data_IF_082269605570
#
_entry.id   IF_082269605570
#
_cell.length_a   1.000
_cell.length_b   1.000
_cell.length_c   1.000
_cell.angle_alpha   90.00
_cell.angle_beta   90.00
_cell.angle_gamma   90.00
#
_symmetry.space_group_name_H-M   'P 1'
#
loop_
_entity.id
_entity.type
_entity.pdbx_description
1 polymer ?
#
# COMPACT_ATOMS: atom_id res chain seq x y z
N UNK A 1 19.94 -38.58 -35.11
CA UNK A 1 20.21 -36.80 -35.61
C UNK A 1 18.66 -36.54 -34.25
N UNK A 2 18.41 -36.02 -33.60
CA UNK A 2 17.30 -35.66 -32.65
C UNK A 2 16.63 -34.56 -33.35
N UNK A 3 15.44 -34.80 -33.27
CA UNK A 3 14.53 -33.90 -33.80
C UNK A 3 14.18 -32.41 -32.83
N UNK A 4 14.29 -31.16 -33.51
CA UNK A 4 13.97 -29.82 -32.74
C UNK A 4 12.56 -30.01 -32.43
N UNK A 5 11.58 -30.23 -31.77
CA UNK A 5 10.18 -29.96 -31.40
C UNK A 5 10.87 -28.39 -31.29
N UNK A 6 10.06 -27.33 -32.13
CA UNK A 6 9.80 -25.87 -31.62
C UNK A 6 8.70 -25.79 -31.60
N UNK A 7 9.07 -25.42 -30.38
CA UNK A 7 8.07 -24.70 -28.97
C UNK A 7 7.76 -23.69 -29.78
N UNK A 8 6.59 -23.56 -30.79
CA UNK A 8 6.03 -21.95 -31.41
C UNK A 8 4.66 -21.95 -29.85
N UNK A 9 5.16 -21.93 -29.18
CA UNK A 9 3.63 -21.15 -28.42
C UNK A 9 2.97 -20.37 -28.78
N UNK A 10 1.70 -20.57 -29.12
CA UNK A 10 0.80 -20.07 -30.21
C UNK A 10 0.70 -18.58 -29.38
N UNK A 11 1.15 -17.57 -29.98
CA UNK A 11 0.61 -16.42 -29.34
C UNK A 11 -0.66 -15.73 -29.41
N UNK A 12 -1.78 -16.17 -28.35
CA UNK A 12 -3.07 -16.30 -27.97
C UNK A 12 -3.31 -14.69 -28.20
N UNK A 13 -4.08 -14.81 -29.87
CA UNK A 13 -4.87 -13.31 -30.32
C UNK A 13 -5.44 -13.15 -28.96
N UNK A 14 -5.38 -11.31 -29.53
CA UNK A 14 -5.90 -10.54 -28.20
C UNK A 14 -7.70 -10.70 -28.19
N UNK A 15 -8.03 -11.62 -27.17
CA UNK A 15 -9.84 -12.01 -26.66
C UNK A 15 -10.25 -10.70 -27.32
N UNK A 16 -9.79 -9.66 -26.96
CA UNK A 16 -11.11 -8.96 -27.51
C UNK A 16 -11.43 -8.33 -28.47
N UNK A 17 -10.44 -8.75 -29.61
CA UNK A 17 -10.94 -8.74 -30.99
C UNK A 17 -12.17 -9.61 -31.27
N UNK A 18 -12.67 -10.30 -31.08
CA UNK A 18 -13.64 -11.25 -30.61
C UNK A 18 -14.86 -10.90 -30.02
N UNK A 19 -14.53 -9.92 -29.04
CA UNK A 19 -15.87 -9.11 -27.94
C UNK A 19 -16.03 -8.12 -28.53
N UNK A 20 -14.88 -7.34 -28.24
CA UNK A 20 -14.79 -5.44 -28.08
C UNK A 20 -13.44 -5.02 -29.05
N UNK A 21 -13.42 -4.87 -30.20
CA UNK A 21 -12.05 -4.65 -30.72
C UNK A 21 -11.83 -3.09 -30.75
N UNK A 22 -12.50 -2.02 -29.67
CA UNK A 22 -12.48 -0.82 -29.91
C UNK A 22 -11.63 -0.37 -28.25
N UNK A 23 -11.19 -1.52 -27.24
CA UNK A 23 -10.68 -1.02 -26.35
C UNK A 23 -9.32 -1.98 -26.16
N UNK A 24 -8.37 -1.67 -25.58
CA UNK A 24 -7.07 -1.97 -25.10
C UNK A 24 -7.10 -3.31 -24.26
N UNK A 25 -7.18 -4.36 -24.61
CA UNK A 25 -6.76 -5.71 -23.37
C UNK A 25 -5.90 -6.14 -22.43
N UNK A 26 -5.84 -5.86 -21.47
CA UNK A 26 -4.38 -5.30 -20.63
C UNK A 26 -4.43 -6.82 -19.92
N UNK A 27 -3.35 -7.54 -20.38
CA UNK A 27 -3.71 -9.10 -19.39
C UNK A 27 -3.24 -9.27 -17.68
N UNK A 28 -2.86 -8.15 -17.03
CA UNK A 28 -2.83 -7.95 -15.67
C UNK A 28 -2.31 -6.96 -15.55
N UNK A 29 -2.44 -6.10 -14.34
CA UNK A 29 -1.76 -5.02 -13.73
C UNK A 29 -0.04 -5.21 -14.06
N UNK A 30 0.09 -6.11 -13.66
CA UNK A 30 1.68 -6.44 -13.86
C UNK A 30 2.36 -6.96 -14.87
N UNK A 31 1.72 -6.23 -16.14
CA UNK A 31 1.76 -6.73 -17.48
C UNK A 31 3.38 -6.26 -18.31
N UNK A 32 4.00 -6.47 -18.84
CA UNK A 32 5.16 -5.86 -19.59
C UNK A 32 4.63 -4.33 -19.83
N UNK A 33 5.43 -3.10 -20.08
CA UNK A 33 5.08 -1.98 -20.06
C UNK A 33 4.55 -1.33 -19.08
N UNK A 34 3.15 -1.67 -18.06
CA UNK A 34 3.21 -1.22 -16.90
C UNK A 34 4.15 -1.81 -15.68
N UNK A 35 4.83 -2.45 -15.53
CA UNK A 35 5.91 -3.38 -15.00
C UNK A 35 6.96 -3.70 -15.96
N UNK A 36 7.98 -4.69 -15.46
CA UNK A 36 9.12 -5.87 -16.15
C UNK A 36 7.95 -6.75 -16.49
N UNK A 37 7.19 -7.21 -16.40
CA UNK A 37 6.29 -8.29 -16.83
C UNK A 37 7.03 -9.44 -16.74
N UNK A 38 7.91 -9.69 -15.57
CA UNK A 38 8.08 -11.01 -15.17
C UNK A 38 7.43 -11.70 -13.88
N UNK A 39 5.98 -10.87 -13.41
CA UNK A 39 5.49 -11.74 -12.37
C UNK A 39 6.22 -11.40 -10.98
N UNK A 40 7.33 -10.97 -11.04
CA UNK A 40 7.95 -10.15 -9.49
C UNK A 40 7.02 -9.31 -9.26
N UNK A 41 6.95 -9.33 -7.85
CA UNK A 41 6.15 -8.13 -7.05
C UNK A 41 6.74 -7.03 -7.11
N UNK A 42 6.52 -6.18 -8.10
CA UNK A 42 7.27 -4.86 -8.71
C UNK A 42 6.23 -4.19 -8.31
N UNK A 43 4.84 -3.90 -8.25
CA UNK A 43 4.02 -3.06 -7.59
C UNK A 43 3.93 -2.48 -5.92
N UNK A 44 3.83 -1.61 -5.76
CA UNK A 44 3.53 -1.11 -4.60
C UNK A 44 5.12 0.27 -4.29
N UNK A 45 5.17 0.58 -3.10
CA UNK A 45 5.65 0.14 -2.11
C UNK A 45 4.07 0.07 -1.61
N UNK A 46 3.71 -0.84 -0.29
CA UNK A 46 2.50 -0.69 0.54
C UNK A 46 2.48 -0.15 1.72
N UNK A 47 3.84 -0.07 2.22
CA UNK A 47 3.81 0.45 3.65
C UNK A 47 3.75 2.13 3.78
N UNK A 48 3.71 2.85 4.59
CA UNK A 48 4.09 3.94 4.75
C UNK A 48 5.28 4.68 4.07
N UNK A 49 5.35 5.65 3.88
CA UNK A 49 6.80 6.02 3.00
C UNK A 49 7.05 7.39 3.97
N UNK A 50 8.36 8.12 3.25
CA UNK A 50 8.82 9.38 3.44
C UNK A 50 8.52 9.86 2.08
N UNK A 51 7.88 11.15 2.31
CA UNK A 51 7.44 11.74 1.39
C UNK A 51 8.18 12.65 0.26
N UNK A 52 9.23 12.34 0.72
CA UNK A 52 10.43 13.51 0.03
C UNK A 52 10.50 12.15 -1.07
N UNK A 53 10.58 10.77 -1.17
CA UNK A 53 10.70 9.64 -1.78
C UNK A 53 9.47 9.60 -3.18
N UNK A 54 8.11 10.08 -2.89
CA UNK A 54 7.49 10.22 -3.95
C UNK A 54 7.84 11.53 -5.50
N UNK A 55 8.56 12.46 -4.79
CA UNK A 55 9.46 12.81 -5.37
C UNK A 55 10.16 13.20 -6.31
N UNK A 56 11.02 11.37 -6.33
CA UNK A 56 12.40 11.13 -6.79
C UNK A 56 12.03 10.31 -8.00
N UNK A 57 12.86 10.81 -9.06
CA UNK A 57 12.89 9.84 -10.33
C UNK A 57 12.64 8.31 -9.66
N UNK A 58 13.34 8.03 -9.17
CA UNK A 58 13.87 6.45 -8.54
C UNK A 58 12.78 5.98 -7.74
N UNK A 59 11.30 6.63 -7.51
CA UNK A 59 10.32 6.25 -6.64
C UNK A 59 9.80 5.00 -7.40
N UNK A 60 9.42 5.32 -8.76
CA UNK A 60 8.77 4.21 -9.38
C UNK A 60 9.64 3.85 -10.52
N UNK A 61 10.11 3.10 -11.46
CA UNK A 61 10.73 2.65 -12.36
C UNK A 61 10.17 2.59 -13.49
N UNK A 62 9.33 2.38 -13.50
CA UNK A 62 8.19 2.58 -15.11
C UNK A 62 6.85 3.66 -15.16
N UNK A 63 6.84 3.50 -16.05
CA UNK A 63 5.81 5.00 -16.41
C UNK A 63 4.63 4.75 -16.18
N UNK A 64 4.07 3.67 -15.23
CA UNK A 64 2.72 3.32 -14.83
C UNK A 64 2.69 2.85 -14.02
N UNK A 65 1.91 3.01 -12.53
CA UNK A 65 2.14 2.13 -11.22
C UNK A 65 0.56 2.04 -11.51
N UNK A 66 0.31 0.27 -11.60
CA UNK A 66 -1.40 0.32 -11.41
C UNK A 66 -1.81 0.02 -10.56
N UNK A 67 -0.68 0.04 -9.21
CA UNK A 67 -1.54 -0.22 -7.87
C UNK A 67 0.00 -0.21 -7.15
N UNK A 68 -0.52 1.10 -5.95
CA UNK A 68 0.13 1.61 -4.92
C UNK A 68 -0.73 1.86 -3.85
N UNK A 69 -0.44 1.82 -2.41
CA UNK A 69 -1.43 2.59 -1.42
C UNK A 69 -0.13 2.41 -0.28
N UNK A 70 -0.87 2.86 1.28
CA UNK A 70 -0.57 2.81 2.41
C UNK A 70 -1.41 2.28 3.12
N UNK A 71 -1.52 2.07 4.60
CA UNK A 71 -2.99 2.04 5.49
C UNK A 71 -2.94 3.32 5.61
N UNK A 72 -4.55 2.53 5.74
CA UNK A 72 -5.63 3.68 5.41
C UNK A 72 -6.71 2.70 6.49
N UNK A 73 -7.00 3.92 7.76
CA UNK A 73 -8.04 3.97 8.82
C UNK A 73 -9.59 4.36 8.27
N UNK A 74 -10.91 4.41 8.62
CA UNK A 74 -11.73 4.23 8.50
C UNK A 74 -11.85 5.81 9.90
N UNK A 75 -13.33 6.48 9.81
CA UNK A 75 -13.02 7.40 11.16
C UNK A 75 -13.46 6.78 12.37
N UNK A 76 -13.55 7.69 13.20
CA UNK A 76 -13.71 6.84 14.43
C UNK A 76 -15.60 5.95 14.77
N UNK A 77 -16.07 7.00 13.83
CA UNK A 77 -17.75 6.50 13.49
C UNK A 77 -17.74 5.49 13.16
N UNK A 78 -17.38 4.98 12.28
CA UNK A 78 -17.17 3.57 11.15
C UNK A 78 -16.58 2.52 12.04
N UNK A 79 -15.17 2.72 13.20
CA UNK A 79 -15.07 1.68 14.01
C UNK A 79 -16.36 1.58 14.99
N UNK A 80 -17.03 2.48 15.51
CA UNK A 80 -17.54 2.34 16.48
C UNK A 80 -18.80 1.44 16.04
N UNK A 81 -18.82 1.60 14.79
CA UNK A 81 -20.03 1.09 14.36
C UNK A 81 -19.88 -0.29 13.59
N UNK A 82 -18.59 -0.74 13.67
CA UNK A 82 -18.28 -1.90 12.67
C UNK A 82 -16.89 -3.16 13.27
N UNK A 83 -16.95 -2.28 14.48
CA UNK A 83 -15.79 -3.22 15.17
C UNK A 83 -16.18 -3.21 16.74
N UNK A 84 -16.19 -4.43 17.85
CA UNK A 84 -16.55 -4.79 19.30
C UNK A 84 -15.61 -3.74 19.40
N UNK A 85 -16.11 -3.66 20.68
CA UNK A 85 -15.51 -2.71 22.05
C UNK A 85 -13.94 -2.86 21.75
N UNK A 86 -13.96 -4.22 22.04
CA UNK A 86 -11.88 -4.32 22.33
C UNK A 86 -10.95 -3.63 21.19
N UNK A 87 -12.06 -3.59 19.63
CA UNK A 87 -11.17 -3.19 18.92
C UNK A 87 -11.38 -1.55 19.01
N UNK A 88 -11.77 -0.73 19.68
CA UNK A 88 -11.65 0.57 19.92
C UNK A 88 -10.71 1.13 20.79
N UNK A 89 -9.72 0.29 21.51
CA UNK A 89 -8.60 0.49 21.91
C UNK A 89 -7.47 0.53 20.92
N UNK A 90 -7.05 1.89 20.88
CA UNK A 90 -6.04 2.20 19.82
C UNK A 90 -4.51 1.69 20.11
N UNK A 91 -3.91 1.65 19.24
CA UNK A 91 -2.32 0.96 19.00
C UNK A 91 -1.54 1.41 20.05
N UNK A 92 -0.53 0.95 20.73
CA UNK A 92 0.20 1.29 22.10
C UNK A 92 1.76 1.60 21.15
N UNK A 93 1.81 2.77 21.15
CA UNK A 93 3.31 3.06 20.65
C UNK A 93 4.55 2.90 22.05
N UNK A 94 5.25 1.69 22.10
CA UNK A 94 6.67 1.49 22.84
C UNK A 94 7.83 2.20 21.98
N UNK A 95 8.27 2.94 22.74
CA UNK A 95 9.45 3.03 22.35
C UNK A 95 10.82 1.65 23.21
N UNK A 96 11.71 1.53 21.88
CA UNK A 96 12.27 0.62 22.11
C UNK A 96 13.86 1.15 22.49
N UNK A 97 14.97 0.20 23.21
CA UNK A 97 16.46 0.92 23.52
C UNK A 97 17.03 1.52 22.27
N UNK A 98 16.68 1.50 21.15
CA UNK A 98 17.57 1.82 20.12
C UNK A 98 16.83 3.25 19.50
N UNK A 99 15.78 3.45 20.49
CA UNK A 99 14.85 5.31 19.95
C UNK A 99 14.00 4.49 18.87
N UNK A 100 14.04 3.55 18.09
CA UNK A 100 12.77 2.64 17.36
C UNK A 100 11.03 2.74 18.62
N UNK A 101 10.32 3.17 17.46
CA UNK A 101 8.62 2.68 17.69
C UNK A 101 8.13 1.34 17.84
N UNK A 102 7.60 0.92 18.64
CA UNK A 102 7.38 -0.81 17.93
C UNK A 102 5.54 0.34 18.30
N UNK A 103 4.34 0.12 17.16
CA UNK A 103 2.85 -0.04 16.99
C UNK A 103 2.51 -1.14 17.50
N UNK A 104 1.99 -1.44 18.93
CA UNK A 104 1.25 -3.14 18.84
C UNK A 104 0.37 -2.53 18.61
N UNK A 105 -0.39 -3.12 18.01
CA UNK A 105 -2.29 -3.29 17.80
C UNK A 105 -2.94 -4.58 18.79
N UNK A 106 -3.57 -4.34 19.41
CA UNK A 106 -4.78 -5.23 19.42
C UNK A 106 -5.15 -6.46 18.78
N UNK A 107 -5.57 -7.21 19.31
CA UNK A 107 -5.98 -9.38 18.43
C UNK A 107 -7.07 -8.33 17.14
N UNK A 108 -8.13 -7.83 17.73
CA UNK A 108 -8.79 -6.98 16.58
C UNK A 108 -8.38 -6.71 15.28
N UNK A 109 -7.20 -5.85 16.03
CA UNK A 109 -6.59 -5.11 14.30
C UNK A 109 -5.39 -6.13 14.01
N UNK A 110 -4.63 -7.34 14.29
CA UNK A 110 -4.52 -8.31 13.68
C UNK A 110 -5.30 -9.25 13.28
N UNK A 111 -6.15 -9.42 13.46
CA UNK A 111 -7.17 -9.88 12.94
C UNK A 111 -7.97 -9.31 11.05
N UNK A 112 -7.54 -8.44 11.23
CA UNK A 112 -7.89 -7.28 10.10
C UNK A 112 -7.04 -7.18 9.38
N UNK A 113 -5.52 -7.52 9.81
CA UNK A 113 -4.54 -7.27 9.30
C UNK A 113 -3.89 -5.91 8.92
N UNK A 114 -4.06 -5.06 10.09
CA UNK A 114 -3.66 -3.53 9.95
C UNK A 114 -2.31 -3.27 10.23
N UNK A 115 -1.86 -2.46 9.22
CA UNK A 115 -0.26 -2.62 8.43
C UNK A 115 0.03 -1.20 9.61
N UNK A 116 1.70 -0.94 10.51
CA UNK A 116 1.51 0.02 11.16
C UNK A 116 2.01 1.35 10.09
N UNK A 117 1.67 2.73 11.24
CA UNK A 117 1.73 3.84 10.42
C UNK A 117 3.32 3.76 10.67
N UNK A 118 4.45 3.18 10.65
CA UNK A 118 5.93 3.00 10.64
C UNK A 118 6.03 2.28 9.60
N UNK A 119 7.54 2.41 9.61
CA UNK A 119 8.52 1.89 8.53
C UNK A 119 9.86 1.45 8.93
N UNK A 120 10.24 0.73 9.27
CA UNK A 120 11.87 0.83 10.13
C UNK A 120 13.01 0.64 8.86
N UNK A 121 13.80 2.29 9.05
CA UNK A 121 14.66 2.91 8.17
C UNK A 121 14.34 3.73 7.34
N UNK A 122 12.63 3.65 7.35
CA UNK A 122 12.26 4.75 5.96
C UNK A 122 11.68 5.58 7.19
N UNK A 123 10.65 5.63 7.81
CA UNK A 123 10.03 6.32 8.69
C UNK A 123 9.98 6.09 10.06
N UNK A 124 9.83 6.67 11.42
CA UNK A 124 9.84 6.47 12.53
C UNK A 124 8.64 5.87 13.15
N UNK A 125 8.01 7.18 13.06
CA UNK A 125 5.97 7.15 13.47
C UNK A 125 5.84 8.21 12.76
N UNK A 126 4.86 8.01 11.91
CA UNK A 126 3.91 9.15 11.25
C UNK A 126 2.45 10.36 12.02
N UNK A 127 2.89 8.85 12.74
CA UNK A 127 1.08 9.64 13.91
C UNK A 127 1.40 10.32 15.00
N UNK A 128 2.63 10.02 15.45
CA UNK A 128 2.79 11.04 16.91
C UNK A 128 3.44 11.96 16.85
N UNK A 129 4.00 12.39 15.06
CA UNK A 129 4.50 13.70 14.59
C UNK A 129 3.26 14.70 15.22
N UNK A 130 1.87 14.52 14.89
CA UNK A 130 0.70 15.60 15.43
C UNK A 130 0.66 15.55 17.06
N UNK A 131 1.28 14.54 17.42
CA UNK A 131 1.00 14.81 19.07
C UNK A 131 0.61 13.12 19.33
N UNK A 132 0.32 12.69 20.50
CA UNK A 132 0.13 11.49 21.54
C UNK A 132 -1.35 11.73 21.52
N UNK A 133 -2.28 10.82 20.98
CA UNK A 133 -3.75 10.91 20.81
C UNK A 133 -3.51 10.63 22.20
N UNK A 134 -5.31 11.53 22.69
CA UNK A 134 -5.70 11.51 23.72
C UNK A 134 -6.68 10.15 24.18
N UNK A 135 -7.22 10.24 23.19
CA UNK A 135 -8.67 9.28 22.75
C UNK A 135 -8.93 8.45 21.29
N UNK A 136 -9.64 7.78 21.46
CA UNK A 136 -10.30 7.47 19.88
C UNK A 136 -10.27 8.40 18.59
N UNK A 137 -11.13 9.57 19.12
CA UNK A 137 -11.44 10.34 17.95
C UNK A 137 -10.60 10.73 17.41
N UNK A 138 -8.85 11.72 18.66
CA UNK A 138 -8.05 12.23 18.35
C UNK A 138 -6.53 11.79 17.40
N UNK A 139 -6.91 10.15 17.79
CA UNK A 139 -6.11 8.76 17.03
C UNK A 139 -6.26 8.84 15.72
N UNK A 140 -8.15 8.84 15.43
CA UNK A 140 -8.33 8.59 14.08
C UNK A 140 -8.07 10.25 13.14
N UNK A 141 -8.23 10.79 14.02
CA UNK A 141 -8.08 12.10 13.17
C UNK A 141 -6.70 12.47 12.85
N UNK A 142 -5.95 12.41 13.98
CA UNK A 142 -4.53 12.32 13.36
C UNK A 142 -4.04 11.24 12.13
N UNK A 143 -4.75 9.95 12.23
CA UNK A 143 -4.04 9.13 10.92
C UNK A 143 -4.71 9.60 9.78
N UNK A 144 -6.05 10.34 9.35
CA UNK A 144 -6.35 11.07 8.49
C UNK A 144 -5.68 11.99 7.82
N UNK A 145 -5.32 12.78 8.52
CA UNK A 145 -3.97 13.89 8.29
C UNK A 145 -2.61 13.31 7.59
N UNK A 146 -2.17 11.86 8.66
CA UNK A 146 -1.08 11.10 7.77
C UNK A 146 -1.70 10.60 6.64
N UNK A 147 -2.90 10.09 6.10
CA UNK A 147 -3.38 9.55 4.80
C UNK A 147 -3.30 10.44 3.79
N UNK A 148 -4.02 11.67 4.24
CA UNK A 148 -4.27 12.47 3.26
C UNK A 148 -2.78 13.41 2.71
N UNK A 149 -1.87 13.68 3.53
CA UNK A 149 -0.49 13.85 3.15
C UNK A 149 -0.15 13.14 2.08
N UNK A 150 -0.03 11.99 2.64
CA UNK A 150 0.59 10.54 1.84
C UNK A 150 0.53 10.22 0.78
N UNK A 151 -0.92 10.41 0.80
CA UNK A 151 -2.11 10.06 -0.57
C UNK A 151 -1.61 11.59 -1.40
N UNK A 152 -1.76 12.74 -1.47
CA UNK A 152 -1.52 14.27 -1.72
C UNK A 152 0.06 13.89 -2.24
N UNK A 153 0.91 13.79 -1.76
CA UNK A 153 2.26 13.47 -1.79
C UNK A 153 2.69 12.75 -2.92
N UNK A 154 1.79 11.10 -3.27
CA UNK A 154 2.23 10.66 -3.76
C UNK A 154 1.61 10.98 -5.46
N UNK A 155 0.51 11.98 -5.28
CA UNK A 155 -0.15 11.69 -6.32
C UNK A 155 0.68 13.61 -7.15
N UNK A 156 0.93 14.10 -6.25
CA UNK A 156 1.77 15.46 -6.53
C UNK A 156 3.57 15.46 -6.99
N UNK A 157 3.98 14.43 -6.93
CA UNK A 157 5.26 13.79 -7.10
C UNK A 157 5.58 12.75 -8.69
#
# INVERSE_FOLDING_TARGET
>A
MPNQISNSVKKIDDPSKFLDGTRVYIQGSMWDGFVNGKRDFTDGPYNIQNLKYFFKYSFYNYKFNPEVGFVGFPVAATIRATMPQEGWQIPIFKKLFDDYVEEVSNPVWAYHKCIPYLNPGIVHDQIELYGKAKDLNDFYENTQLVNYIQYRALLEG
#
